data_IF_890687846658
#
_entry.id   IF_890687846658
#
_cell.length_a   1.000
_cell.length_b   1.000
_cell.length_c   1.000
_cell.angle_alpha   90.00
_cell.angle_beta   90.00
_cell.angle_gamma   90.00
#
_symmetry.space_group_name_H-M   'P 1'
#
loop_
_entity.id
_entity.type
_entity.pdbx_description
1 polymer ?
#
# COMPACT_ATOMS: atom_id res chain seq x y z
N UNK A 1 10.37 -9.51 10.23
CA UNK A 1 9.82 -8.37 11.35
C UNK A 1 8.21 -8.27 11.49
N UNK A 2 7.73 -8.11 12.67
CA UNK A 2 6.57 -7.72 13.39
C UNK A 2 6.08 -6.53 12.57
N UNK A 3 5.42 -6.08 11.74
CA UNK A 3 4.91 -4.82 11.53
C UNK A 3 4.09 -3.73 12.38
N UNK A 4 4.12 -4.94 13.50
CA UNK A 4 2.96 -3.81 14.42
C UNK A 4 1.80 -3.52 14.22
N UNK A 5 1.14 -3.75 13.24
CA UNK A 5 -0.27 -3.05 11.94
C UNK A 5 -1.34 -3.33 13.34
N UNK A 6 -0.93 -4.71 14.01
CA UNK A 6 -2.67 -5.11 14.90
C UNK A 6 -2.23 -3.98 16.05
N UNK A 7 -1.53 -3.08 16.12
CA UNK A 7 -1.57 -2.13 17.41
C UNK A 7 -2.12 -0.77 17.01
N UNK A 8 -2.97 -0.94 16.16
CA UNK A 8 -4.12 0.32 15.65
C UNK A 8 -5.00 -0.47 14.97
N UNK A 9 -6.36 -0.34 15.86
CA UNK A 9 -7.41 -0.97 15.19
C UNK A 9 -7.89 -0.11 13.79
N UNK A 10 -7.78 1.07 13.31
CA UNK A 10 -7.94 1.08 11.76
C UNK A 10 -6.92 0.74 10.43
N UNK A 11 -5.58 0.52 11.36
CA UNK A 11 -4.31 0.61 10.37
C UNK A 11 -4.78 -0.94 10.06
N UNK A 12 -4.89 -2.12 11.28
CA UNK A 12 -5.45 -3.15 10.91
C UNK A 12 -6.54 -3.32 9.97
N UNK A 13 -7.67 -2.74 10.42
CA UNK A 13 -9.02 -2.97 9.57
C UNK A 13 -8.46 -2.67 8.15
N UNK A 14 -7.76 -1.83 7.82
CA UNK A 14 -7.40 -1.19 6.88
C UNK A 14 -6.65 -2.48 5.53
N UNK A 15 -5.20 -2.97 6.54
CA UNK A 15 -4.67 -3.92 5.90
C UNK A 15 -5.67 -5.03 5.81
N UNK A 16 -6.21 -5.32 6.47
CA UNK A 16 -7.31 -6.77 6.57
C UNK A 16 -8.19 -6.94 5.38
N UNK A 17 -8.74 -5.43 4.64
CA UNK A 17 -9.61 -5.59 3.48
C UNK A 17 -8.85 -5.59 2.11
N UNK A 18 -7.71 -5.48 2.39
CA UNK A 18 -6.49 -5.53 1.00
C UNK A 18 -6.50 -7.04 0.81
N UNK A 19 -6.08 -8.11 2.54
CA UNK A 19 -5.22 -8.92 2.68
C UNK A 19 -6.30 -9.88 2.03
N UNK A 20 -7.79 -9.17 2.75
CA UNK A 20 -9.35 -10.35 2.07
C UNK A 20 -8.90 -10.50 0.67
N UNK A 21 -8.67 -9.46 0.09
CA UNK A 21 -9.43 -9.32 -1.07
C UNK A 21 -8.70 -10.04 -2.13
N UNK A 22 -7.04 -10.02 -1.46
CA UNK A 22 -5.88 -10.65 -2.49
C UNK A 22 -6.24 -12.18 -2.27
N UNK A 23 -6.64 -12.41 -1.22
CA UNK A 23 -6.53 -14.26 -0.64
C UNK A 23 -8.33 -14.89 -1.20
N UNK A 24 -8.70 -13.93 -1.45
CA UNK A 24 -10.50 -14.17 -2.03
C UNK A 24 -9.83 -14.56 -3.61
N UNK A 25 -9.58 -13.76 -4.15
CA UNK A 25 -9.19 -13.56 -5.73
C UNK A 25 -10.41 -12.76 -6.27
N UNK A 26 -11.29 -12.06 -5.42
CA UNK A 26 -12.16 -11.23 -6.02
C UNK A 26 -12.25 -10.16 -6.94
N UNK A 27 -12.30 -10.82 -8.34
CA UNK A 27 -12.75 -10.10 -9.63
C UNK A 27 -13.13 -8.63 -9.72
N UNK A 28 -13.88 -8.44 -8.48
CA UNK A 28 -14.68 -7.01 -8.58
C UNK A 28 -13.07 -6.49 -7.87
N UNK A 29 -13.13 -4.95 -8.38
CA UNK A 29 -11.93 -4.21 -8.64
C UNK A 29 -11.99 -3.54 -7.31
N UNK A 30 -11.16 -3.94 -6.01
CA UNK A 30 -10.78 -2.96 -5.06
C UNK A 30 -10.70 -1.39 -4.83
N UNK A 31 -11.92 -0.82 -4.73
CA UNK A 31 -11.31 0.77 -4.58
C UNK A 31 -12.07 1.05 -3.18
N UNK A 32 -10.31 1.85 -2.91
CA UNK A 32 -10.23 2.03 -1.18
C UNK A 32 -9.58 3.35 -1.47
N UNK A 33 -10.44 4.21 -0.96
CA UNK A 33 -9.50 5.56 -0.34
C UNK A 33 -9.77 5.64 1.16
N UNK A 34 -8.12 5.62 1.96
CA UNK A 34 -8.16 5.90 3.20
C UNK A 34 -7.75 7.51 3.89
N UNK A 35 -8.05 8.04 4.39
CA UNK A 35 -7.95 9.18 4.71
C UNK A 35 -7.27 9.39 5.99
N UNK A 36 -6.87 10.63 6.40
CA UNK A 36 -6.79 11.12 7.71
C UNK A 36 -5.56 11.50 8.22
N UNK A 37 -5.33 12.25 9.15
CA UNK A 37 -4.50 13.28 9.60
C UNK A 37 -2.95 13.45 9.10
N UNK A 38 -1.72 14.18 8.88
CA UNK A 38 -0.52 13.96 9.10
C UNK A 38 -0.41 13.32 10.18
N UNK A 39 0.64 12.11 10.41
CA UNK A 39 0.87 11.46 11.39
C UNK A 39 0.30 9.70 11.86
N UNK A 40 -1.19 9.78 11.38
CA UNK A 40 -1.73 8.84 11.20
C UNK A 40 -1.46 7.55 10.68
N UNK A 41 -0.01 7.39 10.67
CA UNK A 41 0.38 6.16 9.76
C UNK A 41 -0.19 5.49 8.85
N UNK A 42 -0.56 6.00 7.37
CA UNK A 42 -0.80 5.71 6.59
C UNK A 42 0.11 5.22 5.64
N UNK A 43 1.38 5.31 5.69
CA UNK A 43 2.76 5.33 4.85
C UNK A 43 2.92 3.96 5.93
N UNK A 44 2.75 3.79 6.79
CA UNK A 44 3.07 2.53 7.64
C UNK A 44 1.77 1.46 6.75
N UNK A 45 0.46 1.48 6.85
CA UNK A 45 -0.34 0.70 6.47
C UNK A 45 0.39 0.25 4.65
N UNK A 46 0.40 1.12 3.89
CA UNK A 46 1.74 1.14 2.77
C UNK A 46 2.34 -0.15 2.82
N UNK A 47 3.63 0.08 3.75
CA UNK A 47 4.25 -0.79 3.86
C UNK A 47 4.04 -1.85 4.29
N UNK A 48 2.96 -1.93 5.03
CA UNK A 48 2.88 -3.33 5.07
C UNK A 48 2.24 -4.39 4.26
N UNK A 49 1.14 -3.52 3.45
CA UNK A 49 0.58 -3.75 2.12
C UNK A 49 1.58 -4.24 1.56
N UNK A 50 2.78 -3.27 1.18
CA UNK A 50 3.91 -4.04 0.24
C UNK A 50 4.83 -5.37 0.99
N UNK A 51 4.68 -5.36 1.97
CA UNK A 51 5.73 -6.95 2.91
C UNK A 51 5.08 -7.75 2.67
N UNK A 52 3.38 -7.83 2.43
CA UNK A 52 2.57 -8.65 2.83
C UNK A 52 2.83 -9.77 1.01
N UNK A 53 2.52 -8.36 -0.11
CA UNK A 53 3.14 -9.26 -0.89
C UNK A 53 4.45 -9.47 -1.56
N UNK A 54 5.31 -9.46 -0.97
CA UNK A 54 6.35 -9.21 -0.84
C UNK A 54 6.96 -11.11 -0.36
N UNK A 55 5.93 -11.13 1.15
CA UNK A 55 6.14 -12.61 1.50
C UNK A 55 4.96 -13.71 0.61
N UNK A 56 4.11 -12.98 0.11
CA UNK A 56 3.80 -14.12 -1.26
C UNK A 56 4.38 -14.42 -2.37
N UNK A 57 5.53 -14.02 -2.02
CA UNK A 57 6.17 -14.03 -3.46
C UNK A 57 5.20 -13.10 -5.15
N UNK A 58 4.91 -12.56 -4.74
CA UNK A 58 3.81 -11.37 -5.49
C UNK A 58 4.26 -10.28 -5.53
N UNK A 59 5.32 -9.56 -5.55
CA UNK A 59 5.67 -8.28 -5.36
C UNK A 59 5.08 -7.56 -7.08
N UNK A 60 5.87 -8.34 -7.55
CA UNK A 60 5.17 -8.01 -9.45
C UNK A 60 3.71 -7.96 -9.28
N UNK A 61 3.36 -8.20 -8.65
CA UNK A 61 1.67 -7.90 -8.97
C UNK A 61 1.53 -6.43 -8.05
N UNK A 62 2.14 -6.26 -7.26
CA UNK A 62 2.03 -4.94 -6.98
C UNK A 62 2.63 -3.49 -7.61
N UNK A 63 1.84 -2.52 -7.86
CA UNK A 63 2.51 -1.23 -8.34
C UNK A 63 2.14 -0.22 -6.99
N UNK A 64 3.53 0.54 -6.66
CA UNK A 64 3.32 1.61 -5.50
C UNK A 64 3.57 2.87 -6.43
N UNK A 65 2.90 3.96 -6.08
CA UNK A 65 3.23 5.23 -6.38
C UNK A 65 2.81 6.55 -5.85
N UNK A 66 3.58 7.44 -6.00
CA UNK A 66 3.60 8.82 -5.27
C UNK A 66 3.30 10.31 -5.91
N UNK A 67 2.57 11.00 -5.52
CA UNK A 67 3.25 12.40 -6.35
C UNK A 67 4.39 12.79 -6.53
N UNK A 68 5.34 12.75 -5.65
CA UNK A 68 6.76 13.37 -6.01
C UNK A 68 7.41 12.48 -5.08
N UNK A 69 9.20 12.61 -5.49
CA UNK A 69 10.00 11.85 -5.14
C UNK A 69 10.30 11.47 -3.96
N UNK A 70 10.13 12.56 -3.13
CA UNK A 70 10.62 11.85 -1.62
C UNK A 70 9.58 11.38 -1.21
N UNK A 71 8.21 11.27 -1.82
CA UNK A 71 6.72 10.46 -0.79
C UNK A 71 7.17 8.98 -1.94
N UNK A 72 7.37 8.51 -2.98
CA UNK A 72 7.87 7.83 -3.53
C UNK A 72 8.98 6.91 -2.89
N UNK A 73 10.25 7.59 -2.24
CA UNK A 73 11.23 7.13 -1.64
C UNK A 73 10.59 6.28 -0.39
N UNK A 74 9.98 7.43 0.34
CA UNK A 74 9.32 6.19 1.83
C UNK A 74 8.49 5.55 1.57
N UNK A 75 7.78 5.27 0.38
CA UNK A 75 6.90 3.57 0.66
C UNK A 75 7.62 3.01 -0.24
N UNK A 76 8.81 2.79 -0.77
CA UNK A 76 9.54 2.10 -1.59
C UNK A 76 9.23 2.13 -2.98
N UNK A 77 8.08 2.79 -3.70
CA UNK A 77 7.64 3.02 -5.25
C UNK A 77 8.54 4.07 -6.24
N UNK A 78 7.64 4.41 -6.77
CA UNK A 78 8.02 4.92 -8.28
C UNK A 78 7.16 6.68 -7.99
N UNK A 79 7.41 7.70 -8.53
CA UNK A 79 6.58 8.73 -8.73
C UNK A 79 5.17 8.13 -10.21
N UNK A 80 4.31 8.75 -9.52
CA UNK A 80 2.82 8.74 -11.00
C UNK A 80 3.59 8.64 -12.57
N UNK A 81 4.76 10.08 -12.08
CA UNK A 81 4.79 10.13 -13.58
C UNK A 81 5.78 8.94 -14.63
N UNK A 82 6.82 8.53 -13.47
CA UNK A 82 7.57 7.66 -13.36
C UNK A 82 6.85 6.33 -14.25
N UNK A 83 6.25 5.86 -13.58
CA UNK A 83 5.03 4.56 -13.55
C UNK A 83 4.59 4.88 -14.81
N UNK A 84 3.83 5.95 -15.00
CA UNK A 84 2.78 5.71 -15.94
C UNK A 84 3.72 6.61 -17.24
N UNK A 85 4.51 6.72 -17.32
CA UNK A 85 5.55 7.76 -18.56
C UNK A 85 4.84 8.97 -18.48
N UNK A 86 4.34 9.34 -17.84
CA UNK A 86 3.84 10.40 -17.75
C UNK A 86 5.04 12.02 -17.98
N UNK A 87 4.77 13.13 -19.05
CA UNK A 87 5.55 13.81 -19.11
C UNK A 87 5.01 14.60 -17.50
N UNK A 88 6.67 15.31 -17.20
CA UNK A 88 6.81 15.74 -15.62
C UNK A 88 6.11 17.58 -16.04
#
# INVERSE_FOLDING_TARGET
MDTGIDKNEDQEHTFRIVGKHFVTGDQNQLLLHISGIRGSGKSHVINAICTLFEKMDRADKLQVTAPTGCTAVLICGHTIHALMFLPK
#
